data_IF_965456840542
#
_entry.id   IF_965456840542
#
_cell.length_a   1.000
_cell.length_b   1.000
_cell.length_c   1.000
_cell.angle_alpha   90.00
_cell.angle_beta   90.00
_cell.angle_gamma   90.00
#
_symmetry.space_group_name_H-M   'P 1'
#
loop_
_entity.id
_entity.type
_entity.pdbx_description
1 polymer ?
#
# COMPACT_ATOMS: atom_id res chain seq x y z
N UNK A 1 -10.97 -11.61 39.07
CA UNK A 1 -10.44 -11.86 37.57
C UNK A 1 -11.39 -11.35 36.92
N UNK A 2 -11.02 -10.32 36.03
CA UNK A 2 -12.31 -9.84 35.13
C UNK A 2 -11.94 -10.80 33.70
N UNK A 3 -12.61 -11.17 33.26
CA UNK A 3 -13.05 -11.87 32.01
C UNK A 3 -13.44 -11.32 30.84
N UNK A 4 -12.03 -10.52 30.30
CA UNK A 4 -12.41 -9.27 29.28
C UNK A 4 -13.30 -10.68 27.96
N UNK A 5 -14.69 -10.25 28.14
CA UNK A 5 -15.23 -10.47 27.04
C UNK A 5 -14.97 -9.94 25.58
N UNK A 6 -14.23 -11.01 24.69
CA UNK A 6 -14.17 -10.27 23.61
C UNK A 6 -15.20 -9.63 23.10
N UNK A 7 -15.46 -9.14 21.92
CA UNK A 7 -16.43 -8.76 21.33
C UNK A 7 -17.26 -10.09 20.82
N UNK A 8 -18.20 -9.71 19.95
CA UNK A 8 -18.55 -11.13 18.97
C UNK A 8 -18.40 -10.29 17.47
N UNK A 9 -18.13 -9.13 17.59
CA UNK A 9 -17.19 -8.74 16.44
C UNK A 9 -15.77 -9.11 16.24
N UNK A 10 -15.13 -9.05 17.63
CA UNK A 10 -13.92 -9.80 17.42
C UNK A 10 -13.22 -11.14 17.44
N UNK A 11 -14.47 -11.94 17.22
CA UNK A 11 -14.42 -13.31 17.51
C UNK A 11 -14.74 -13.79 16.40
N UNK A 12 -15.80 -13.12 15.46
CA UNK A 12 -15.94 -12.92 14.14
C UNK A 12 -14.93 -12.87 13.05
N UNK A 13 -14.24 -11.46 13.36
CA UNK A 13 -12.77 -10.95 12.45
C UNK A 13 -12.04 -12.32 12.89
N UNK A 14 -11.44 -12.78 14.27
CA UNK A 14 -10.56 -14.20 14.43
C UNK A 14 -10.58 -15.27 13.53
N UNK A 15 -12.21 -15.66 13.64
CA UNK A 15 -12.62 -16.55 12.52
C UNK A 15 -12.06 -16.72 11.33
N UNK A 16 -12.80 -15.43 10.61
CA UNK A 16 -12.88 -15.26 9.43
C UNK A 16 -10.98 -15.43 9.09
N UNK A 17 -10.40 -14.77 9.78
CA UNK A 17 -8.24 -14.30 9.65
C UNK A 17 -8.10 -16.04 9.30
N UNK A 18 -8.48 -16.78 10.65
CA UNK A 18 -7.95 -18.09 10.37
C UNK A 18 -8.31 -19.01 9.68
N UNK A 19 -9.71 -18.80 8.63
CA UNK A 19 -10.29 -19.38 7.88
C UNK A 19 -9.69 -19.20 6.56
N UNK A 20 -9.19 -17.96 6.44
CA UNK A 20 -8.64 -17.37 5.34
C UNK A 20 -7.43 -17.82 4.54
N UNK A 21 -7.84 -18.92 3.40
CA UNK A 21 -6.90 -19.57 2.19
C UNK A 21 -5.62 -18.73 2.47
N UNK A 22 -5.79 -17.07 1.85
CA UNK A 22 -4.77 -16.55 1.74
C UNK A 22 -3.69 -15.82 3.10
N UNK A 23 -4.42 -16.49 4.05
CA UNK A 23 -3.33 -15.95 5.49
C UNK A 23 -2.75 -17.68 5.97
N UNK A 24 -3.27 -18.70 5.43
CA UNK A 24 -2.30 -20.21 5.61
C UNK A 24 -1.27 -20.36 4.51
N UNK A 25 -1.60 -19.81 3.29
CA UNK A 25 -0.50 -19.81 2.48
C UNK A 25 0.48 -18.83 2.36
N UNK A 26 -0.10 -17.67 3.04
CA UNK A 26 1.10 -16.50 3.25
C UNK A 26 1.97 -17.67 4.54
N UNK A 27 1.29 -18.19 5.75
CA UNK A 27 1.84 -18.68 6.57
C UNK A 27 3.27 -19.97 5.54
N UNK A 28 2.59 -20.71 4.51
CA UNK A 28 2.88 -21.73 4.08
C UNK A 28 4.21 -21.58 3.31
N UNK A 29 4.27 -20.00 2.47
CA UNK A 29 5.00 -19.12 1.74
C UNK A 29 6.05 -18.45 2.52
N UNK A 30 5.96 -18.57 4.29
CA UNK A 30 7.37 -17.90 4.84
C UNK A 30 6.63 -16.14 4.72
N UNK A 31 5.56 -15.13 4.35
CA UNK A 31 5.45 -14.33 3.77
C UNK A 31 4.56 -13.57 4.68
N UNK A 32 4.60 -12.15 5.32
CA UNK A 32 4.70 -11.35 6.52
C UNK A 32 3.50 -11.27 6.10
N UNK A 33 2.54 -11.09 5.40
CA UNK A 33 1.17 -10.84 4.82
C UNK A 33 0.25 -11.34 4.10
N UNK A 34 -0.55 -11.62 4.20
CA UNK A 34 -1.65 -12.26 2.83
C UNK A 34 -2.09 -11.28 2.18
N UNK A 35 -1.62 -9.94 2.21
CA UNK A 35 -1.65 -8.68 1.25
C UNK A 35 -0.76 -8.67 0.49
N UNK A 36 -0.36 -9.79 0.16
CA UNK A 36 0.90 -9.87 -1.31
C UNK A 36 0.57 -10.61 -2.03
N UNK A 37 -0.48 -10.99 -1.73
CA UNK A 37 -1.04 -11.61 -3.07
C UNK A 37 -1.94 -10.83 -3.81
N UNK A 38 -2.18 -9.48 -2.85
CA UNK A 38 -2.96 -8.49 -3.84
C UNK A 38 -1.70 -7.49 -5.02
N UNK A 39 -0.91 -7.53 -4.83
CA UNK A 39 0.48 -7.20 -4.93
C UNK A 39 0.92 -7.95 -6.10
N UNK A 40 1.00 -9.30 -5.92
CA UNK A 40 1.35 -10.21 -7.11
C UNK A 40 0.61 -10.17 -8.31
N UNK A 41 -0.99 -10.30 -8.19
CA UNK A 41 -1.88 -10.37 -9.07
C UNK A 41 -1.99 -8.95 -9.86
N UNK A 42 -1.17 -7.77 -9.60
CA UNK A 42 -1.48 -6.42 -9.55
C UNK A 42 0.28 -6.49 -10.82
N UNK A 43 0.96 -7.11 -9.90
CA UNK A 43 2.21 -7.01 -10.51
C UNK A 43 2.30 -7.91 -11.98
N UNK A 44 1.59 -9.57 -11.86
CA UNK A 44 1.21 -9.92 -13.24
C UNK A 44 0.91 -9.48 -14.25
N UNK A 45 -0.69 -8.75 -13.49
CA UNK A 45 -1.10 -8.50 -14.64
C UNK A 45 -0.59 -7.01 -15.39
N UNK A 46 -0.48 -6.32 -14.35
CA UNK A 46 0.16 -4.90 -15.13
C UNK A 46 1.92 -4.24 -14.90
N UNK A 47 2.82 -5.49 -14.34
CA UNK A 47 3.93 -5.14 -14.79
C UNK A 47 4.83 -4.00 -14.36
N UNK A 48 4.33 -3.58 -12.93
CA UNK A 48 5.02 -2.50 -13.14
C UNK A 48 6.13 -1.99 -11.87
N UNK A 49 6.81 -3.24 -11.34
CA UNK A 49 8.10 -3.24 -11.19
C UNK A 49 9.43 -4.60 -12.33
N UNK A 50 10.58 -3.89 -12.15
CA UNK A 50 11.09 -4.71 -12.81
C UNK A 50 12.74 -4.62 -11.96
N UNK A 51 13.43 -5.45 -12.22
CA UNK A 51 14.71 -5.29 -11.66
C UNK A 51 15.68 -3.56 -11.84
N UNK A 52 16.18 -3.65 -10.82
CA UNK A 52 16.87 -2.21 -10.79
C UNK A 52 15.98 -1.09 -10.28
N UNK A 53 14.77 -1.21 -10.53
CA UNK A 53 13.58 -0.39 -9.95
C UNK A 53 13.94 -0.16 -8.33
N UNK A 54 13.84 1.47 -8.15
CA UNK A 54 13.15 2.12 -7.22
C UNK A 54 12.01 2.33 -6.66
N UNK A 55 11.75 1.82 -5.85
CA UNK A 55 10.16 1.75 -5.46
C UNK A 55 10.04 2.37 -3.69
N UNK A 56 9.05 3.42 -3.88
CA UNK A 56 8.58 3.01 -2.41
C UNK A 56 7.12 2.78 -1.97
N UNK A 57 7.34 2.04 -0.74
CA UNK A 57 5.62 1.48 -0.30
C UNK A 57 5.90 2.19 1.03
N UNK A 58 4.23 2.74 0.76
CA UNK A 58 3.73 3.35 2.10
C UNK A 58 2.74 2.58 2.98
N UNK A 59 2.56 2.53 3.71
CA UNK A 59 1.88 1.77 5.39
C UNK A 59 2.45 0.15 4.93
N UNK A 60 3.68 0.31 4.79
CA UNK A 60 4.31 -0.64 4.59
C UNK A 60 4.13 -2.33 5.53
N UNK A 61 3.81 -1.85 6.66
CA UNK A 61 3.66 -2.61 8.20
C UNK A 61 2.98 -4.37 7.59
N UNK A 62 2.99 -5.41 8.07
CA UNK A 62 4.12 -5.72 8.55
C UNK A 62 5.16 -5.94 7.85
N UNK A 63 5.26 -5.67 6.28
CA UNK A 63 6.35 -6.03 5.33
C UNK A 63 5.89 -6.90 4.49
N UNK A 64 4.65 -7.28 3.90
CA UNK A 64 4.62 -8.07 2.95
C UNK A 64 4.66 -7.32 1.80
N UNK A 65 4.62 -6.71 1.33
CA UNK A 65 4.43 -5.71 -0.08
C UNK A 65 5.92 -5.22 -0.09
N UNK A 66 6.81 -4.74 0.91
CA UNK A 66 8.04 -4.41 1.16
C UNK A 66 9.07 -5.82 0.58
N UNK A 67 8.77 -6.61 0.82
CA UNK A 67 9.50 -8.37 0.92
C UNK A 67 9.17 -8.45 -0.90
N UNK A 68 7.71 -8.72 -1.02
CA UNK A 68 7.73 -9.26 -2.54
C UNK A 68 8.59 -7.62 -3.57
N UNK A 69 8.45 -6.42 -3.18
CA UNK A 69 9.11 -5.82 -4.02
C UNK A 69 10.78 -5.91 -3.94
N UNK A 70 11.39 -6.34 -2.69
CA UNK A 70 12.96 -6.88 -2.80
C UNK A 70 13.10 -8.27 -3.99
N UNK A 71 12.38 -8.62 -3.79
CA UNK A 71 11.79 -10.04 -4.85
C UNK A 71 12.06 -9.49 -6.31
N UNK A 72 11.08 -8.50 -6.85
CA UNK A 72 10.92 -7.91 -8.25
C UNK A 72 12.17 -7.20 -8.17
N UNK A 73 12.48 -6.24 -7.63
CA UNK A 73 13.80 -4.83 -7.89
C UNK A 73 15.37 -6.03 -7.81
N UNK A 74 15.15 -6.95 -7.02
CA UNK A 74 16.44 -7.80 -7.33
C UNK A 74 17.75 -6.49 -6.13
N UNK A 75 18.78 -7.28 -6.39
CA UNK A 75 20.14 -6.57 -6.06
C UNK A 75 20.96 -5.26 -6.26
N UNK A 76 20.35 -4.42 -7.48
CA UNK A 76 19.89 -3.52 -7.87
C UNK A 76 19.08 -2.31 -7.89
N UNK A 77 18.52 -2.91 -7.47
CA UNK A 77 16.90 -2.35 -7.12
C UNK A 77 17.18 -1.26 -5.68
N UNK A 78 15.61 -0.58 -5.40
CA UNK A 78 15.80 0.22 -3.64
C UNK A 78 14.43 -0.05 -3.66
N UNK A 79 14.21 -0.18 -2.35
CA UNK A 79 13.13 -0.56 -1.40
C UNK A 79 12.87 0.34 -0.91
N UNK A 80 12.12 1.64 -0.35
CA UNK A 80 11.96 2.24 0.79
C UNK A 80 11.04 2.08 1.21
N UNK A 81 10.59 1.91 2.68
CA UNK A 81 9.43 1.76 2.75
C UNK A 81 8.72 2.56 4.16
N UNK A 82 7.92 3.00 4.32
CA UNK A 82 7.72 3.80 5.30
C UNK A 82 5.83 3.34 6.14
N UNK A 83 6.13 3.16 7.67
CA UNK A 83 4.67 2.80 8.26
C UNK A 83 4.49 3.87 9.39
N UNK A 84 3.44 3.91 10.17
CA UNK A 84 3.57 4.38 11.26
C UNK A 84 3.83 3.09 12.71
N UNK A 85 3.29 1.86 12.35
CA UNK A 85 3.53 0.53 12.86
C UNK A 85 5.17 0.49 12.47
N UNK A 86 5.67 -0.22 14.24
CA UNK A 86 6.83 -0.74 13.53
C UNK A 86 7.21 -2.14 12.77
N UNK A 87 7.97 -2.11 12.22
CA UNK A 87 8.21 -3.75 10.98
C UNK A 87 9.77 -4.06 12.13
N UNK A 88 9.33 -5.44 11.78
CA UNK A 88 10.78 -6.12 12.13
C UNK A 88 11.66 -6.00 10.22
N UNK A 89 12.75 -5.75 10.71
CA UNK A 89 14.01 -5.36 9.65
C UNK A 89 13.92 -6.45 8.08
N UNK A 90 13.53 -6.03 7.20
CA UNK A 90 13.87 -6.72 5.59
C UNK A 90 15.19 -6.68 4.92
N UNK A 91 15.64 -7.61 5.09
CA UNK A 91 17.12 -7.44 3.84
C UNK A 91 16.62 -6.50 2.34
N UNK A 92 17.13 -5.60 2.23
CA UNK A 92 17.14 -5.22 1.05
C UNK A 92 16.02 -3.92 1.08
N UNK A 93 15.46 -3.52 2.35
CA UNK A 93 14.25 -2.76 2.49
C UNK A 93 15.11 -1.64 3.61
N UNK A 94 14.85 0.12 3.01
CA UNK A 94 15.56 1.06 3.85
C UNK A 94 13.90 1.26 4.80
N UNK A 95 13.47 0.78 5.92
CA UNK A 95 12.29 1.36 6.59
C UNK A 95 12.32 2.72 7.20
N UNK A 96 11.26 3.50 7.17
CA UNK A 96 11.51 4.29 8.11
C UNK A 96 10.20 4.12 9.10
N UNK A 97 10.35 3.65 10.42
CA UNK A 97 9.32 4.04 11.21
C UNK A 97 8.74 5.33 11.24
N UNK A 98 7.20 6.24 11.26
CA UNK A 98 7.25 7.50 11.24
C UNK A 98 5.74 7.47 10.55
N UNK A 99 5.55 8.74 10.91
CA UNK A 99 3.74 8.87 10.39
C UNK A 99 4.14 10.41 9.47
N UNK A 100 4.55 10.14 8.32
CA UNK A 100 5.33 10.60 6.67
C UNK A 100 4.02 12.14 7.02
N UNK A 101 2.78 12.02 7.57
CA UNK A 101 1.82 13.70 7.73
C UNK A 101 2.54 14.48 8.62
N UNK A 102 3.80 14.12 9.20
CA UNK A 102 4.38 14.86 10.11
C UNK A 102 5.45 15.51 9.14
N UNK A 103 5.61 17.09 8.93
CA UNK A 103 6.81 17.52 8.20
C UNK A 103 8.04 16.49 8.20
N UNK A 104 8.87 16.76 9.83
CA UNK A 104 10.24 16.00 9.78
C UNK A 104 9.86 13.98 9.45
N UNK A 105 9.21 13.60 9.14
CA UNK A 105 8.81 12.48 8.57
C UNK A 105 8.81 12.69 7.57
N UNK A 106 8.10 13.08 6.96
CA UNK A 106 8.27 12.93 5.47
C UNK A 106 9.75 13.49 4.68
N UNK A 107 10.25 14.58 5.56
CA UNK A 107 11.95 15.50 5.15
C UNK A 107 12.96 14.09 5.38
N UNK A 108 12.71 13.20 6.48
CA UNK A 108 13.31 12.21 6.62
C UNK A 108 13.53 10.96 5.28
N UNK A 109 11.86 10.92 4.97
CA UNK A 109 11.66 9.93 3.91
C UNK A 109 12.03 10.36 2.63
N UNK A 110 12.11 11.48 2.37
CA UNK A 110 12.82 12.27 1.00
C UNK A 110 14.08 11.63 1.46
N UNK A 111 14.77 12.51 2.09
CA UNK A 111 16.18 12.12 2.22
C UNK A 111 16.75 10.33 2.26
N UNK A 112 16.26 9.73 2.75
CA UNK A 112 16.09 8.41 2.11
C UNK A 112 15.92 8.27 0.73
N UNK A 113 15.39 8.83 0.20
CA UNK A 113 15.19 8.76 -1.33
C UNK A 113 16.05 9.42 -1.94
N UNK A 114 16.72 10.54 -1.57
CA UNK A 114 17.75 11.11 -1.60
C UNK A 114 17.76 11.50 -2.90
N UNK A 115 16.93 11.82 -3.60
CA UNK A 115 16.86 12.28 -5.06
C UNK A 115 17.12 11.05 -6.04
N UNK A 116 16.74 9.81 -5.61
CA UNK A 116 16.54 9.02 -6.58
C UNK A 116 15.26 9.33 -7.49
N UNK A 117 15.04 8.66 -8.62
CA UNK A 117 13.94 8.50 -9.39
C UNK A 117 13.13 7.36 -9.07
N UNK A 118 12.56 7.80 -8.37
CA UNK A 118 11.29 6.49 -8.23
C UNK A 118 10.82 6.41 -9.06
N UNK A 119 10.74 4.73 -9.14
CA UNK A 119 9.83 4.03 -10.59
C UNK A 119 8.51 3.51 -10.33
N UNK A 120 8.40 3.51 -8.70
CA UNK A 120 7.05 2.87 -8.44
C UNK A 120 6.76 3.64 -6.74
N UNK A 121 5.38 4.27 -6.59
CA UNK A 121 5.00 4.23 -5.55
C UNK A 121 4.20 3.66 -5.42
N UNK A 122 4.03 2.58 -3.92
CA UNK A 122 2.58 1.69 -3.52
C UNK A 122 2.05 2.52 -2.47
N UNK A 123 0.89 1.94 -2.17
CA UNK A 123 0.38 2.53 -0.99
C UNK A 123 -0.78 1.19 -0.40
N UNK A 124 -0.21 0.68 0.45
CA UNK A 124 -1.91 -0.13 0.81
C UNK A 124 -2.54 0.06 2.33
N UNK A 125 -2.20 1.61 3.24
CA UNK A 125 -2.81 2.42 3.85
C UNK A 125 -4.16 1.98 4.26
N UNK A 126 -4.44 2.08 5.06
CA UNK A 126 -5.61 2.52 5.30
C UNK A 126 -5.74 3.05 7.17
N UNK A 127 -7.21 3.70 7.28
CA UNK A 127 -7.50 4.52 8.15
C UNK A 127 -7.66 3.21 9.33
N UNK A 128 -7.74 3.77 11.20
CA UNK A 128 -7.96 3.13 11.75
C UNK A 128 -9.34 3.39 11.87
N UNK A 129 -10.36 2.16 11.40
CA UNK A 129 -11.69 2.29 11.45
C UNK A 129 -12.13 2.24 12.40
N UNK A 130 -12.86 3.41 12.69
CA UNK A 130 -14.38 4.27 13.56
C UNK A 130 -14.96 3.28 13.49
N UNK A 131 -15.72 2.54 13.03
CA UNK A 131 -16.99 2.14 12.69
C UNK A 131 -18.00 2.94 12.38
N UNK A 132 -17.60 4.49 11.75
CA UNK A 132 -18.70 5.45 11.23
C UNK A 132 -18.09 5.59 9.76
N UNK A 133 -19.34 5.00 8.55
CA UNK A 133 -18.74 4.54 7.39
C UNK A 133 -18.47 6.48 6.42
N UNK A 134 -18.75 7.54 7.14
CA UNK A 134 -18.72 8.82 6.65
C UNK A 134 -17.15 9.33 6.86
N UNK A 135 -16.82 8.86 8.47
CA UNK A 135 -16.04 9.03 9.02
C UNK A 135 -14.40 8.47 8.11
N UNK A 136 -14.80 7.46 8.01
CA UNK A 136 -13.77 6.49 7.49
C UNK A 136 -13.33 6.35 6.39
N UNK A 137 -14.36 7.04 5.36
CA UNK A 137 -14.22 7.18 4.03
C UNK A 137 -13.66 8.31 3.89
N UNK A 138 -13.80 9.55 4.84
CA UNK A 138 -13.32 10.78 4.89
C UNK A 138 -11.52 10.70 5.19
N UNK A 139 -11.25 9.96 6.37
CA UNK A 139 -9.99 9.69 6.27
C UNK A 139 -9.21 8.65 5.33
N UNK A 140 -10.12 7.67 4.81
CA UNK A 140 -9.17 6.50 3.55
C UNK A 140 -9.32 7.94 2.37
N UNK A 141 -9.85 8.59 2.25
CA UNK A 141 -9.53 9.90 1.17
C UNK A 141 -8.50 10.47 1.34
N UNK A 142 -8.45 11.31 2.58
CA UNK A 142 -7.46 12.08 2.95
C UNK A 142 -5.98 11.03 2.88
N UNK A 143 -5.84 9.64 3.07
CA UNK A 143 -4.58 8.94 2.85
C UNK A 143 -4.42 8.95 1.57
N UNK A 144 -4.97 8.69 0.69
CA UNK A 144 -4.83 8.27 -0.78
C UNK A 144 -4.20 9.76 -1.95
N UNK A 145 -5.13 10.92 -1.24
CA UNK A 145 -4.57 12.02 -1.44
C UNK A 145 -2.68 12.37 -1.29
N UNK A 146 -2.52 12.17 -0.01
CA UNK A 146 -1.09 12.16 0.58
C UNK A 146 -0.37 11.34 -0.43
N UNK A 147 -0.68 9.75 -0.69
CA UNK A 147 0.14 9.18 -1.60
C UNK A 147 -0.26 9.91 -2.88
N UNK A 148 -1.10 10.43 -3.18
CA UNK A 148 -0.75 11.14 -4.81
C UNK A 148 0.22 12.00 -4.53
N UNK A 149 0.25 13.16 -3.39
CA UNK A 149 1.28 13.97 -3.44
C UNK A 149 2.66 13.38 -3.25
N UNK A 150 2.66 12.10 -2.51
CA UNK A 150 4.24 12.07 -2.66
C UNK A 150 4.48 11.33 -4.51
N UNK A 151 3.98 10.95 -5.28
CA UNK A 151 3.90 10.49 -6.48
C UNK A 151 4.40 11.74 -7.39
N UNK A 152 4.09 13.10 -6.66
CA UNK A 152 4.32 14.73 -7.56
C UNK A 152 5.38 14.66 -6.77
N UNK A 153 5.51 14.41 -5.85
CA UNK A 153 7.60 14.85 -5.45
C UNK A 153 8.25 13.92 -5.76
N UNK A 154 8.27 12.55 -5.77
CA UNK A 154 9.09 11.06 -6.50
C UNK A 154 9.12 10.67 -7.44
N UNK A 155 8.11 10.90 -8.25
CA UNK A 155 7.90 9.48 -9.26
C UNK A 155 8.72 10.54 -10.36
N UNK A 156 9.53 9.51 -11.20
CA UNK A 156 10.06 10.23 -12.58
C UNK A 156 9.10 10.01 -13.37
N UNK A 157 9.12 10.56 -14.60
CA UNK A 157 8.68 10.53 -15.73
C UNK A 157 8.15 8.92 -16.37
N UNK A 158 7.21 8.82 -16.22
CA UNK A 158 6.60 7.42 -16.59
C UNK A 158 6.52 6.74 -15.50
N UNK A 159 6.91 7.38 -14.21
CA UNK A 159 6.54 6.05 -13.23
C UNK A 159 5.38 5.74 -13.38
N UNK A 160 4.86 4.83 -12.34
CA UNK A 160 3.82 4.08 -11.69
C UNK A 160 3.37 4.39 -10.46
N UNK A 161 1.60 3.97 -10.30
CA UNK A 161 1.45 4.38 -8.79
C UNK A 161 0.13 3.44 -8.51
N UNK A 162 0.43 2.32 -7.66
CA UNK A 162 -0.61 1.52 -7.31
C UNK A 162 -1.55 2.03 -5.71
N UNK A 163 -2.59 2.06 -5.69
CA UNK A 163 -2.79 2.67 -4.38
C UNK A 163 -4.09 1.71 -4.05
N UNK A 164 -4.53 1.77 -2.72
CA UNK A 164 -5.45 0.99 -2.07
C UNK A 164 -6.27 2.22 -2.13
N UNK A 165 -7.94 2.48 -2.88
CA UNK A 165 -8.90 2.64 -2.78
C UNK A 165 -10.49 2.74 -2.17
N UNK A 166 -11.31 2.63 -1.32
CA UNK A 166 -12.56 2.51 -0.53
C UNK A 166 -13.51 3.44 -1.88
N UNK A 167 -14.38 2.43 -2.10
CA UNK A 167 -15.10 3.42 -3.04
C UNK A 167 -16.67 3.81 -2.69
N UNK A 168 -16.59 5.25 -2.71
CA UNK A 168 -17.56 5.81 -2.03
C UNK A 168 -17.43 6.83 -2.28
N UNK A 169 -17.92 8.02 -1.58
CA UNK A 169 -17.44 9.68 -1.04
C UNK A 169 -16.21 10.11 -1.54
N UNK A 170 -15.87 10.85 -2.43
CA UNK A 170 -14.33 11.20 -2.44
C UNK A 170 -13.83 9.90 -3.82
N UNK A 171 -14.53 9.27 -4.23
CA UNK A 171 -13.96 8.05 -5.06
C UNK A 171 -13.65 8.55 -6.29
N UNK A 172 -14.56 9.44 -6.78
CA UNK A 172 -14.62 10.09 -8.79
C UNK A 172 -13.59 11.21 -8.45
N UNK A 173 -13.79 11.59 -7.93
CA UNK A 173 -12.79 13.07 -7.72
C UNK A 173 -11.22 12.52 -7.44
N UNK A 174 -10.94 11.87 -6.76
CA UNK A 174 -9.38 11.62 -6.51
C UNK A 174 -8.99 10.68 -7.68
N UNK A 175 -10.35 9.84 -8.67
CA UNK A 175 -9.72 8.76 -9.84
C UNK A 175 -9.80 10.08 -11.10
N UNK A 176 -10.06 10.94 -10.70
CA UNK A 176 -10.05 12.47 -12.21
C UNK A 176 -8.88 12.63 -11.66
N UNK A 177 -8.67 13.38 -10.72
CA UNK A 177 -7.15 13.65 -10.38
C UNK A 177 -5.63 12.95 -10.64
N UNK A 178 -5.99 11.30 -10.18
CA UNK A 178 -5.30 10.22 -10.85
C UNK A 178 -4.81 10.32 -11.96
N UNK A 179 -6.08 10.32 -13.29
CA UNK A 179 -6.55 10.29 -14.32
C UNK A 179 -5.59 11.57 -14.90
N UNK A 180 -5.46 12.72 -14.47
CA UNK A 180 -5.19 14.01 -14.86
C UNK A 180 -3.29 13.87 -15.20
N UNK A 181 -2.78 13.24 -13.82
CA UNK A 181 -1.36 13.12 -13.01
C UNK A 181 -0.67 11.69 -14.11
N UNK A 182 -1.64 11.01 -15.02
CA UNK A 182 -1.05 9.63 -15.31
C UNK A 182 -2.00 9.17 -16.81
N UNK A 183 -1.06 8.46 -17.71
CA UNK A 183 -1.46 8.31 -18.97
C UNK A 183 -2.56 7.27 -19.01
N UNK A 184 -2.44 6.43 -18.06
CA UNK A 184 -2.88 4.77 -18.18
C UNK A 184 -3.21 5.13 -16.77
N UNK A 185 -5.09 5.03 -16.55
CA UNK A 185 -5.45 4.23 -15.09
C UNK A 185 -6.23 3.04 -15.12
N UNK A 186 -6.05 2.14 -14.14
CA UNK A 186 -7.22 0.89 -14.25
C UNK A 186 -7.43 0.79 -12.98
N UNK A 187 -8.44 0.05 -12.45
CA UNK A 187 -8.95 -0.15 -10.96
C UNK A 187 -9.12 -1.67 -11.28
N UNK A 188 -8.61 -2.29 -10.50
CA UNK A 188 -8.24 -3.86 -9.62
C UNK A 188 -8.89 -4.09 -8.94
N UNK A 189 -9.89 -5.35 -8.84
CA UNK A 189 -10.54 -5.82 -7.84
C UNK A 189 -9.27 -6.91 -7.52
N UNK A 190 -8.24 -7.19 -6.71
CA UNK A 190 -7.51 -8.64 -6.57
C UNK A 190 -8.30 -9.90 -5.87
N UNK A 191 -7.95 -11.17 -6.14
CA UNK A 191 -8.70 -11.95 -5.98
C UNK A 191 -8.74 -12.44 -4.42
N UNK A 192 -7.41 -12.08 -3.91
CA UNK A 192 -7.18 -11.83 -2.40
C UNK A 192 -8.19 -10.69 -1.58
N UNK A 193 -8.76 -9.90 -1.93
CA UNK A 193 -9.59 -8.56 -1.25
C UNK A 193 -10.87 -9.61 -0.90
N UNK A 194 -11.23 -9.38 0.03
CA UNK A 194 -12.33 -9.99 0.56
C UNK A 194 -13.40 -9.41 -0.41
N UNK A 195 -14.66 -10.01 -0.70
CA UNK A 195 -15.71 -10.02 -1.57
C UNK A 195 -16.49 -8.75 -1.10
N UNK A 196 -16.82 -8.67 0.46
CA UNK A 196 -17.53 -7.36 1.18
C UNK A 196 -16.65 -6.21 1.54
N UNK A 197 -15.32 -6.14 1.07
CA UNK A 197 -14.95 -5.23 1.02
C UNK A 197 -14.95 -4.34 0.04
N UNK A 198 -15.25 -3.03 0.03
CA UNK A 198 -15.38 -1.52 -1.16
C UNK A 198 -14.00 -1.29 -1.47
N UNK A 199 -13.10 -2.17 -1.15
CA UNK A 199 -11.76 -1.70 -1.18
C UNK A 199 -11.74 -2.13 -2.83
N UNK A 200 -10.80 -1.11 -3.85
CA UNK A 200 -10.62 -1.12 -5.03
C UNK A 200 -8.98 -0.61 -4.95
N UNK A 201 -7.95 -1.11 -6.33
CA UNK A 201 -6.66 -0.53 -5.98
C UNK A 201 -6.93 0.08 -8.08
N UNK A 202 -6.37 1.57 -7.39
CA UNK A 202 -5.83 2.36 -8.93
C UNK A 202 -4.58 1.78 -8.83
N UNK A 203 -4.41 1.67 -10.55
CA UNK A 203 -2.99 1.22 -10.60
C UNK A 203 -2.77 1.78 -11.98
N UNK A 204 -1.91 3.28 -11.92
CA UNK A 204 -1.73 3.77 -12.79
C UNK A 204 -0.20 3.85 -13.63
N UNK A 205 -0.03 4.17 -15.04
CA UNK A 205 0.92 3.75 -14.92
C UNK A 205 1.23 5.00 -16.45
N UNK A 206 2.66 5.50 -16.02
CA UNK A 206 2.79 7.01 -17.31
C UNK A 206 2.83 8.19 -16.66
N UNK A 207 3.40 8.32 -16.09
CA UNK A 207 3.27 9.30 -14.79
C UNK A 207 3.67 10.69 -15.95
N UNK A 208 3.02 11.57 -15.95
CA UNK A 208 3.14 13.07 -17.37
C UNK A 208 3.83 14.02 -16.81
N UNK A 209 4.37 14.10 -15.43
CA UNK A 209 5.60 15.08 -14.89
C UNK A 209 5.17 16.65 -15.90
#
# INVERSE_FOLDING_TARGET
MAKNKQSVSSARWMKEHFDDKYVKLAQQRGLRSRAVFKLEEIQEKDKLMKPGMTVVDLGAAPGGWSQYCVDCVGDNGTVVACDILPMDAIAGVDFLHGDFRKDAVLDALLTRINGRNVDVVLSDMAPNMAGNDSIDQSRSMYLVELALDMCHQVLKKNGSFAVKVFQGEGFEAFLKDVRQAFKVVKTRKPAASRDRSREVYLVATGYKL
#
